data_IF_775709315441
#
_entry.id   IF_775709315441
#
_cell.length_a   1.000
_cell.length_b   1.000
_cell.length_c   1.000
_cell.angle_alpha   90.00
_cell.angle_beta   90.00
_cell.angle_gamma   90.00
#
_symmetry.space_group_name_H-M   'P 1'
#
loop_
_entity.id
_entity.type
_entity.pdbx_description
1 polymer ?
#
# COMPACT_ATOMS: atom_id res chain seq x y z
N UNK A 1 29.53 53.00 -57.56
CA UNK A 1 29.54 54.42 -57.03
C UNK A 1 29.64 54.35 -55.43
N UNK A 2 30.75 54.58 -55.15
CA UNK A 2 31.03 56.15 -54.23
C UNK A 2 30.11 56.59 -53.28
N UNK A 3 30.73 56.94 -51.74
CA UNK A 3 32.23 57.21 -51.55
C UNK A 3 32.19 56.99 -49.72
N UNK A 4 32.81 56.40 -49.54
CA UNK A 4 34.20 57.03 -48.28
C UNK A 4 33.65 58.16 -47.75
N UNK A 5 33.62 58.13 -45.81
CA UNK A 5 34.83 58.66 -45.61
C UNK A 5 34.88 58.42 -43.49
N UNK A 6 35.79 58.19 -43.20
CA UNK A 6 36.36 58.70 -41.73
C UNK A 6 36.57 59.97 -41.51
N UNK A 7 37.35 60.49 -40.72
CA UNK A 7 37.45 60.26 -39.12
C UNK A 7 37.23 60.94 -38.22
N UNK A 8 37.71 60.77 -37.15
CA UNK A 8 38.60 61.34 -36.23
C UNK A 8 38.18 61.24 -34.73
N UNK A 9 39.77 60.91 -33.76
CA UNK A 9 39.98 60.87 -32.38
C UNK A 9 39.80 62.01 -31.66
N UNK A 10 39.12 62.24 -30.42
CA UNK A 10 40.57 63.10 -29.32
C UNK A 10 39.68 62.64 -28.12
N UNK A 11 41.32 62.16 -27.32
CA UNK A 11 41.25 61.92 -26.28
C UNK A 11 41.60 63.12 -25.57
N UNK A 12 40.94 63.34 -24.36
CA UNK A 12 41.62 64.38 -23.81
C UNK A 12 41.07 63.74 -21.82
N UNK A 13 42.71 63.65 -21.76
CA UNK A 13 42.79 63.39 -19.78
C UNK A 13 43.06 64.53 -19.04
N UNK A 14 42.31 64.61 -17.86
CA UNK A 14 42.91 65.24 -16.65
C UNK A 14 41.86 64.74 -15.66
N UNK A 15 42.30 64.33 -14.47
CA UNK A 15 43.35 64.99 -13.57
C UNK A 15 41.64 64.94 -12.04
N UNK A 16 42.54 64.48 -10.80
CA UNK A 16 41.79 64.09 -9.52
C UNK A 16 41.42 65.20 -8.71
N UNK A 17 40.37 65.11 -8.39
CA UNK A 17 40.11 65.71 -6.93
C UNK A 17 39.59 65.13 -5.44
N UNK A 18 40.28 64.87 -4.58
CA UNK A 18 39.61 64.30 -3.30
C UNK A 18 39.12 65.03 -2.78
N UNK A 19 37.85 64.17 -2.15
CA UNK A 19 36.98 65.18 -1.12
C UNK A 19 36.38 64.53 -0.14
N UNK A 20 36.87 63.97 1.10
CA UNK A 20 36.69 63.42 2.20
C UNK A 20 35.51 63.96 2.88
N UNK A 21 34.05 63.15 2.63
CA UNK A 21 32.84 63.69 3.31
C UNK A 21 32.41 62.42 4.26
N UNK A 22 32.35 62.58 5.26
CA UNK A 22 31.71 61.50 6.35
C UNK A 22 30.52 61.86 6.19
N UNK A 23 29.31 60.53 5.86
CA UNK A 23 28.31 60.06 6.05
C UNK A 23 28.10 59.00 6.92
N UNK A 24 27.53 59.05 7.65
CA UNK A 24 27.16 58.08 9.14
C UNK A 24 26.50 56.79 8.09
N UNK A 25 27.22 55.56 8.51
CA UNK A 25 26.09 54.25 8.39
C UNK A 25 25.06 54.40 9.21
N UNK A 26 23.63 54.59 8.42
CA UNK A 26 22.78 53.28 8.91
C UNK A 26 22.76 52.20 8.21
N UNK A 27 23.15 51.46 9.12
CA UNK A 27 23.18 49.73 8.47
C UNK A 27 21.73 49.35 8.25
N UNK A 28 20.90 49.72 7.18
CA UNK A 28 19.58 48.93 7.09
C UNK A 28 20.06 47.18 6.79
N UNK A 29 20.35 46.55 7.72
CA UNK A 29 20.96 45.01 7.46
C UNK A 29 18.97 44.84 7.23
N UNK A 30 18.67 44.63 6.11
CA UNK A 30 17.68 43.07 5.74
C UNK A 30 18.37 41.92 5.71
N UNK A 31 17.37 41.00 7.03
CA UNK A 31 17.66 40.28 7.14
C UNK A 31 18.04 39.36 5.92
N UNK A 32 19.05 38.59 5.74
CA UNK A 32 19.05 37.68 4.46
C UNK A 32 18.07 36.47 4.92
N UNK A 33 17.52 36.43 4.31
CA UNK A 33 16.49 35.38 3.84
C UNK A 33 17.47 33.92 4.16
N UNK A 34 17.31 33.37 5.61
CA UNK A 34 17.98 31.86 5.84
C UNK A 34 17.26 31.24 4.34
N UNK A 35 17.96 30.84 3.27
CA UNK A 35 17.38 29.18 2.70
C UNK A 35 16.76 28.74 3.24
N UNK A 36 15.45 28.36 3.53
CA UNK A 36 14.88 27.18 4.58
C UNK A 36 15.83 25.72 4.51
N UNK A 37 15.62 25.14 5.17
CA UNK A 37 16.59 24.17 5.54
C UNK A 37 15.93 23.25 4.26
N UNK A 38 16.34 22.34 3.22
CA UNK A 38 15.84 22.01 2.64
C UNK A 38 15.22 20.35 3.57
N UNK A 39 13.63 20.40 2.84
CA UNK A 39 12.73 19.68 3.56
C UNK A 39 14.06 17.95 3.72
N UNK A 40 13.66 17.38 4.79
CA UNK A 40 14.16 16.45 5.20
C UNK A 40 13.47 15.23 4.41
N UNK A 41 14.37 14.19 3.51
CA UNK A 41 13.35 13.07 2.80
C UNK A 41 12.98 12.35 3.71
N UNK A 42 11.53 12.07 3.37
CA UNK A 42 10.88 10.57 4.17
C UNK A 42 11.97 9.54 4.93
N UNK A 43 11.87 9.77 5.96
CA UNK A 43 12.39 8.09 6.30
C UNK A 43 11.51 6.56 6.61
N UNK A 44 11.38 5.72 5.17
CA UNK A 44 10.21 4.82 5.65
C UNK A 44 11.13 3.57 6.61
N UNK A 45 9.90 2.85 7.38
CA UNK A 45 9.93 1.47 7.88
C UNK A 45 9.74 0.15 7.49
N UNK A 46 10.10 -0.45 7.46
CA UNK A 46 9.72 -1.76 7.64
C UNK A 46 9.79 -2.83 8.60
N UNK A 47 8.16 -3.21 8.76
CA UNK A 47 8.25 -3.98 9.83
C UNK A 47 7.78 -5.30 9.38
N UNK A 48 8.32 -6.25 10.00
CA UNK A 48 8.60 -7.93 9.55
C UNK A 48 8.14 -8.97 10.86
N UNK A 49 7.18 -9.75 10.93
CA UNK A 49 6.79 -10.86 11.72
C UNK A 49 7.78 -11.65 11.54
N UNK A 50 8.15 -12.26 12.24
CA UNK A 50 8.73 -13.79 12.85
C UNK A 50 7.83 -14.87 13.97
N UNK A 51 8.49 -15.96 13.71
CA UNK A 51 7.82 -16.93 14.83
C UNK A 51 8.78 -15.97 16.35
N UNK A 52 8.19 -15.17 17.06
CA UNK A 52 8.19 -14.73 18.19
C UNK A 52 8.43 -13.17 18.29
N UNK A 53 8.39 -12.53 17.49
CA UNK A 53 8.25 -10.71 17.32
C UNK A 53 8.06 -10.33 16.29
N UNK A 54 8.61 -8.83 16.26
CA UNK A 54 8.04 -8.11 14.92
C UNK A 54 9.84 -7.47 14.80
N UNK A 55 9.60 -7.66 14.12
CA UNK A 55 11.41 -6.59 13.54
C UNK A 55 11.11 -4.96 12.93
N UNK A 56 11.55 -4.06 13.32
CA UNK A 56 11.66 -3.19 12.48
C UNK A 56 12.56 -2.33 12.14
N UNK A 57 13.01 -2.17 10.62
CA UNK A 57 14.32 -1.96 10.01
C UNK A 57 13.91 -0.67 9.52
N UNK A 58 14.96 0.53 9.37
CA UNK A 58 15.21 1.72 8.34
C UNK A 58 14.77 0.87 7.22
N UNK A 59 14.10 1.89 6.33
CA UNK A 59 13.42 1.33 5.35
C UNK A 59 14.68 1.38 3.62
N UNK A 60 15.28 2.31 4.16
CA UNK A 60 16.40 2.89 3.33
C UNK A 60 17.87 1.74 3.58
N UNK A 61 18.33 1.66 4.80
CA UNK A 61 19.53 1.15 4.64
C UNK A 61 19.30 -0.26 5.28
N UNK A 62 17.90 -0.58 5.38
CA UNK A 62 17.70 -1.84 6.04
C UNK A 62 18.35 -2.30 7.75
N UNK A 63 18.94 -0.93 8.73
CA UNK A 63 19.60 -1.47 9.98
C UNK A 63 18.48 -1.79 10.68
N UNK A 64 18.64 -2.78 11.65
CA UNK A 64 17.51 -2.72 12.55
C UNK A 64 17.37 -1.59 13.56
N UNK A 65 15.77 -1.32 13.95
CA UNK A 65 15.94 -0.46 14.14
C UNK A 65 15.24 -0.71 16.01
N UNK A 66 14.47 -1.82 15.88
CA UNK A 66 13.82 -2.58 17.20
C UNK A 66 13.60 -4.26 16.78
N UNK A 67 13.36 -4.74 18.08
CA UNK A 67 13.11 -6.27 17.73
C UNK A 67 11.89 -6.24 19.22
N UNK A 68 10.83 -6.25 18.61
CA UNK A 68 9.57 -6.46 19.46
C UNK A 68 9.20 -7.78 19.74
N UNK A 69 9.49 -8.22 21.00
CA UNK A 69 8.32 -9.78 21.31
C UNK A 69 7.23 -9.68 21.44
N UNK A 70 6.31 -10.43 19.91
CA UNK A 70 5.06 -10.87 20.37
C UNK A 70 4.73 -11.95 19.46
N UNK A 71 4.70 -12.93 20.64
CA UNK A 71 4.41 -14.47 20.31
C UNK A 71 3.34 -15.03 19.46
N UNK A 72 3.21 -15.66 18.39
CA UNK A 72 2.46 -16.03 17.89
C UNK A 72 2.01 -15.98 16.42
N UNK A 73 1.04 -16.36 15.53
CA UNK A 73 0.97 -15.48 13.98
C UNK A 73 0.43 -14.11 14.14
N UNK A 74 0.78 -13.04 13.81
CA UNK A 74 0.24 -11.91 13.55
C UNK A 74 0.39 -11.52 12.30
N UNK A 75 -0.46 -10.79 11.90
CA UNK A 75 -0.63 -9.84 10.85
C UNK A 75 -0.39 -8.29 10.35
N UNK A 76 0.28 -8.14 9.32
CA UNK A 76 0.72 -6.69 9.78
C UNK A 76 0.07 -5.89 8.61
N UNK A 77 -0.75 -4.89 8.92
CA UNK A 77 -1.39 -3.96 8.14
C UNK A 77 -0.68 -2.09 8.11
N UNK A 78 -0.29 -1.64 6.85
CA UNK A 78 0.12 -0.39 7.42
C UNK A 78 -1.23 0.38 7.42
N UNK A 79 -1.30 1.49 8.34
CA UNK A 79 -3.01 2.09 8.67
C UNK A 79 -2.94 2.94 7.86
N UNK A 80 -1.67 3.67 7.28
CA UNK A 80 -2.73 4.51 6.28
C UNK A 80 -1.90 5.87 6.51
N UNK A 81 -1.69 6.64 7.38
CA UNK A 81 -1.03 7.58 8.03
C UNK A 81 0.45 8.04 7.54
N UNK A 82 0.98 7.14 6.83
CA UNK A 82 2.59 6.65 6.88
C UNK A 82 3.75 6.61 8.31
N UNK A 83 3.08 6.08 9.56
CA UNK A 83 3.61 5.93 10.55
C UNK A 83 3.37 4.87 11.07
N UNK A 84 2.27 4.19 11.66
CA UNK A 84 1.41 3.29 12.19
C UNK A 84 1.12 2.51 11.60
N UNK A 85 1.43 0.76 11.92
CA UNK A 85 0.97 -0.28 11.53
C UNK A 85 0.39 -0.75 12.45
N UNK A 86 -1.11 -1.53 12.06
CA UNK A 86 -2.18 -2.26 12.87
C UNK A 86 -1.79 -3.89 12.57
N UNK A 87 -1.13 -3.96 14.29
CA UNK A 87 -1.52 -6.02 13.96
C UNK A 87 -2.08 -6.10 14.20
N UNK A 88 -2.40 -7.32 13.54
CA UNK A 88 -3.54 -8.25 14.15
C UNK A 88 -3.15 -9.81 15.41
N UNK A 89 -3.93 -8.87 16.58
CA UNK A 89 -3.72 -9.87 18.26
C UNK A 89 -4.85 -10.11 18.17
N UNK A 90 -4.99 -11.33 19.42
CA UNK A 90 -5.87 -12.05 19.86
C UNK A 90 -7.38 -10.77 20.45
N UNK A 91 -6.50 -9.67 20.91
CA UNK A 91 -7.20 -8.83 21.34
C UNK A 91 -7.67 -7.88 20.42
N UNK A 92 -7.26 -7.66 19.06
CA UNK A 92 -8.14 -6.85 18.44
C UNK A 92 -6.63 -6.11 16.98
N UNK A 93 -6.75 -5.43 16.84
CA UNK A 93 -5.97 -4.89 15.95
C UNK A 93 -4.52 -3.98 16.62
N UNK A 94 -3.86 -3.92 17.17
CA UNK A 94 -3.10 -3.17 17.99
C UNK A 94 -2.18 -2.15 17.10
N UNK A 95 -1.63 -1.29 17.73
CA UNK A 95 -1.14 0.13 16.87
C UNK A 95 0.35 -0.47 17.41
N UNK A 96 0.84 -0.75 16.08
CA UNK A 96 2.82 -0.30 16.10
C UNK A 96 3.03 0.74 15.81
N UNK A 97 3.33 1.73 16.63
CA UNK A 97 4.57 2.77 16.32
C UNK A 97 6.06 2.56 15.39
N UNK A 98 5.87 2.77 14.09
CA UNK A 98 6.97 2.56 13.90
C UNK A 98 8.61 3.60 13.78
N UNK A 99 8.09 4.30 14.94
CA UNK A 99 9.03 5.56 15.35
C UNK A 99 9.63 6.91 13.81
N UNK A 100 8.43 6.57 12.93
CA UNK A 100 8.70 7.70 11.47
C UNK A 100 7.75 9.19 11.83
N UNK A 101 7.57 9.63 11.01
CA UNK A 101 6.71 10.43 10.85
C UNK A 101 6.93 12.03 10.20
N UNK A 102 6.72 12.28 8.83
CA UNK A 102 6.84 14.07 8.74
C UNK A 102 6.02 15.09 9.29
N UNK A 103 6.66 15.92 9.60
CA UNK A 103 5.62 17.31 10.22
C UNK A 103 6.45 18.57 9.38
N UNK A 104 5.44 18.87 8.79
CA UNK A 104 6.47 20.82 8.40
C UNK A 104 6.88 20.53 7.36
N UNK A 105 7.15 18.84 6.86
CA UNK A 105 8.06 18.80 5.89
C UNK A 105 9.93 18.39 6.04
N UNK A 106 9.47 18.23 7.49
CA UNK A 106 10.95 17.88 8.31
C UNK A 106 10.63 16.03 8.54
N UNK A 107 11.52 14.90 8.41
CA UNK A 107 11.35 14.07 8.55
C UNK A 107 11.86 13.81 10.32
N UNK A 108 10.93 13.23 11.12
CA UNK A 108 11.61 13.13 12.77
C UNK A 108 11.28 11.22 12.34
N UNK A 109 12.29 11.17 13.70
CA UNK A 109 12.40 9.15 14.14
C UNK A 109 12.61 9.39 15.53
N UNK A 110 12.11 8.31 15.94
CA UNK A 110 11.61 7.69 17.57
C UNK A 110 11.96 6.40 17.19
N UNK A 111 12.22 5.50 18.40
CA UNK A 111 12.13 4.38 18.93
C UNK A 111 10.71 3.88 18.51
N UNK A 112 11.35 2.45 17.76
CA UNK A 112 9.85 2.28 17.31
C UNK A 112 9.04 1.48 18.34
N UNK A 113 7.99 1.26 18.89
CA UNK A 113 6.86 0.75 20.18
C UNK A 113 5.70 -0.08 19.58
N UNK A 114 5.70 -1.29 20.00
CA UNK A 114 4.27 -1.34 20.04
C UNK A 114 3.39 -0.85 21.39
N UNK A 115 2.31 0.00 20.67
CA UNK A 115 1.68 1.03 22.19
C UNK A 115 0.82 -0.48 22.51
N UNK A 116 -0.05 0.17 23.79
CA UNK A 116 -1.22 -0.55 24.82
C UNK A 116 -2.67 0.07 23.62
N UNK A 117 -2.24 0.80 22.48
CA UNK A 117 -3.37 1.27 22.02
C UNK A 117 -4.23 0.31 21.06
N UNK A 118 -5.60 -0.55 21.19
CA UNK A 118 -5.75 -1.47 20.44
C UNK A 118 -7.45 -1.47 20.05
N UNK A 119 -7.92 -1.06 19.29
CA UNK A 119 -9.14 -1.22 18.30
C UNK A 119 -9.78 -2.91 18.52
N UNK A 120 -10.46 -2.79 19.67
CA UNK A 120 -11.36 -3.83 20.22
C UNK A 120 -11.94 -4.85 18.82
N UNK A 121 -11.25 -5.93 18.25
CA UNK A 121 -11.54 -6.65 17.25
C UNK A 121 -11.83 -7.83 17.56
N UNK A 122 -12.76 -8.74 17.77
CA UNK A 122 -12.89 -10.04 17.84
C UNK A 122 -12.44 -10.63 16.66
N UNK A 123 -11.43 -11.49 16.18
CA UNK A 123 -10.84 -12.16 15.73
C UNK A 123 -10.94 -11.08 14.21
N UNK A 124 -9.79 -10.08 14.47
CA UNK A 124 -9.48 -9.14 13.59
C UNK A 124 -8.72 -9.88 11.61
N UNK A 125 -9.88 -9.25 10.96
CA UNK A 125 -9.52 -10.03 9.70
C UNK A 125 -9.19 -9.01 9.12
N UNK A 126 -9.57 -7.42 7.92
CA UNK A 126 -8.92 -6.82 7.28
C UNK A 126 -8.93 -5.44 7.98
N UNK A 127 -7.67 -4.90 7.23
CA UNK A 127 -7.42 -3.63 7.44
C UNK A 127 -7.43 -2.93 6.19
N UNK A 128 -8.38 -2.11 5.85
CA UNK A 128 -8.93 -1.13 4.19
C UNK A 128 -8.47 -0.02 4.21
N UNK A 129 -7.56 0.66 3.65
CA UNK A 129 -7.05 2.35 3.82
C UNK A 129 -8.02 2.83 1.90
N UNK A 130 -8.57 3.43 2.08
CA UNK A 130 -9.40 4.28 0.95
C UNK A 130 -9.49 5.86 1.09
N UNK A 131 -9.32 6.74 0.49
CA UNK A 131 -9.61 7.83 0.33
C UNK A 131 -8.67 8.07 2.07
N UNK A 132 -9.73 9.16 3.19
CA UNK A 132 -9.08 9.50 4.17
C UNK A 132 -9.34 8.75 5.72
N UNK A 133 -9.63 7.44 5.12
CA UNK A 133 -10.29 6.29 6.10
C UNK A 133 -9.05 5.26 5.93
N UNK A 134 -9.13 4.85 7.09
CA UNK A 134 -8.94 2.99 7.34
C UNK A 134 -10.09 2.56 8.05
N UNK A 135 -10.37 1.27 7.65
CA UNK A 135 -11.66 0.95 8.24
C UNK A 135 -11.29 -1.05 8.67
N UNK A 136 -11.64 -1.08 9.61
CA UNK A 136 -11.58 -2.55 10.22
C UNK A 136 -12.36 -3.65 10.08
N UNK A 137 -12.49 -4.38 10.02
CA UNK A 137 -13.37 -5.27 9.79
C UNK A 137 -13.03 -6.80 10.82
N UNK A 138 -13.98 -6.79 12.00
CA UNK A 138 -13.71 -8.07 12.62
C UNK A 138 -14.99 -9.38 12.97
N UNK A 139 -14.39 -10.03 12.24
CA UNK A 139 -14.66 -11.55 11.74
C UNK A 139 -15.40 -11.89 12.82
N UNK A 140 -15.31 -11.93 13.99
CA UNK A 140 -15.54 -12.29 14.83
C UNK A 140 -17.21 -11.61 15.72
N UNK A 141 -17.37 -10.41 14.90
CA UNK A 141 -18.68 -10.19 15.15
C UNK A 141 -19.30 -9.75 13.71
N UNK A 142 -18.59 -9.67 12.93
CA UNK A 142 -18.81 -8.62 11.34
C UNK A 142 -18.65 -7.32 11.27
N UNK A 143 -18.65 -7.01 12.37
CA UNK A 143 -18.73 -5.24 12.57
C UNK A 143 -17.54 -4.77 11.80
N UNK A 144 -17.77 -3.41 11.22
CA UNK A 144 -17.15 -2.33 10.71
C UNK A 144 -16.38 -1.27 11.61
N UNK A 145 -15.15 -0.84 11.98
CA UNK A 145 -14.67 0.17 12.61
C UNK A 145 -13.81 0.71 11.75
N UNK A 146 -14.58 2.05 11.87
CA UNK A 146 -13.80 3.40 11.09
C UNK A 146 -13.64 4.38 11.64
N UNK A 147 -12.26 4.90 11.23
CA UNK A 147 -11.78 5.86 11.53
C UNK A 147 -10.98 7.07 10.50
N UNK A 148 -10.69 7.99 10.61
CA UNK A 148 -9.89 9.34 9.80
C UNK A 148 -8.77 9.00 10.20
N UNK A 149 -8.12 8.47 8.85
CA UNK A 149 -6.44 7.82 8.67
C UNK A 149 -5.54 8.68 9.56
N UNK A 150 -5.79 10.26 9.53
CA UNK A 150 -4.54 10.96 10.23
C UNK A 150 -4.78 11.27 11.57
N UNK A 151 -6.34 11.20 12.04
CA UNK A 151 -6.74 11.33 13.31
C UNK A 151 -5.45 10.30 14.18
N UNK A 152 -4.96 9.10 13.63
CA UNK A 152 -4.15 8.15 14.41
C UNK A 152 -2.64 9.24 14.69
N UNK A 153 -2.56 9.70 13.64
CA UNK A 153 -1.13 10.95 14.07
C UNK A 153 -1.39 11.49 14.82
N UNK A 154 -2.53 12.00 15.58
CA UNK A 154 -2.67 12.64 17.18
C UNK A 154 -2.78 12.65 17.87
N UNK A 155 -3.14 10.62 18.21
CA UNK A 155 -3.30 10.43 19.54
C UNK A 155 -1.56 10.09 20.19
N UNK A 156 -1.87 10.89 21.25
CA UNK A 156 -1.04 10.85 22.13
C UNK A 156 -1.03 9.39 23.33
N UNK A 157 -0.20 9.79 24.20
CA UNK A 157 -0.73 8.53 25.60
C UNK A 157 -2.38 8.57 25.99
N UNK A 158 -3.06 9.27 25.48
CA UNK A 158 -4.59 9.64 26.02
C UNK A 158 -5.64 8.64 25.14
N UNK A 159 -5.45 7.75 24.04
CA UNK A 159 -6.03 7.45 23.59
C UNK A 159 -6.42 6.68 22.43
N UNK A 160 -7.26 6.30 21.59
CA UNK A 160 -7.60 5.83 20.37
C UNK A 160 -8.17 7.07 19.28
N UNK A 161 -8.36 7.41 18.17
CA UNK A 161 -9.29 8.46 17.61
C UNK A 161 -10.35 8.08 17.63
N UNK A 162 -11.26 9.16 17.55
CA UNK A 162 -13.07 8.44 17.32
C UNK A 162 -13.37 7.68 16.18
N UNK A 163 -14.05 6.90 16.34
CA UNK A 163 -14.20 5.80 15.74
C UNK A 163 -16.29 5.32 15.80
N UNK A 164 -16.30 4.91 14.18
CA UNK A 164 -17.46 4.92 14.14
C UNK A 164 -17.66 3.17 13.76
N UNK A 165 -18.35 3.03 14.33
CA UNK A 165 -18.83 1.10 14.27
C UNK A 165 -20.01 0.99 13.22
N UNK A 166 -20.43 0.23 12.71
CA UNK A 166 -21.13 -0.18 11.60
C UNK A 166 -21.24 -1.60 12.09
N UNK A 167 -22.74 -2.10 12.78
CA UNK A 167 -22.82 -3.89 13.05
C UNK A 167 -23.57 -4.45 11.38
N UNK A 168 -22.71 -5.83 11.79
CA UNK A 168 -23.08 -6.78 10.82
C UNK A 168 -24.59 -7.25 11.63
N UNK A 169 -25.05 -8.29 10.87
CA UNK A 169 -26.44 -9.01 10.97
C UNK A 169 -25.96 -10.08 11.36
N UNK A 170 -24.79 -10.41 11.18
CA UNK A 170 -24.03 -12.00 11.75
C UNK A 170 -22.57 -11.60 11.36
N UNK A 171 -21.99 -12.31 12.11
CA UNK A 171 -20.20 -12.54 12.28
C UNK A 171 -19.96 -13.59 11.07
N UNK A 172 -19.28 -13.06 10.09
CA UNK A 172 -18.47 -13.52 9.17
C UNK A 172 -17.16 -13.17 8.89
N UNK A 173 -16.23 -13.62 8.02
CA UNK A 173 -14.82 -13.48 7.38
C UNK A 173 -15.39 -12.25 6.12
N UNK A 174 -15.12 -11.58 6.14
CA UNK A 174 -15.27 -10.20 5.43
C UNK A 174 -14.37 -8.99 5.26
N UNK A 175 -15.15 -8.28 4.45
CA UNK A 175 -14.37 -7.01 3.92
C UNK A 175 -15.48 -5.94 3.88
N UNK A 176 -14.76 -4.98 4.15
CA UNK A 176 -15.37 -3.31 4.24
C UNK A 176 -14.78 -2.32 3.45
N UNK A 177 -15.29 -1.67 2.70
CA UNK A 177 -14.64 -0.15 1.86
C UNK A 177 -15.48 0.86 2.32
N UNK A 178 -15.14 2.27 2.54
CA UNK A 178 -15.89 3.09 2.44
C UNK A 178 -15.68 4.09 1.09
N UNK A 179 -15.99 4.04 0.77
CA UNK A 179 -16.00 5.41 -0.82
C UNK A 179 -16.17 6.94 -0.14
N UNK A 180 -15.49 7.45 -1.06
CA UNK A 180 -15.47 9.06 -0.48
C UNK A 180 -16.63 9.88 -0.59
N UNK A 181 -17.75 9.46 -0.77
CA UNK A 181 -18.80 9.99 -0.90
C UNK A 181 -19.57 9.82 0.68
N UNK A 182 -18.82 8.58 1.19
CA UNK A 182 -19.42 8.07 2.49
C UNK A 182 -20.40 6.86 2.15
N UNK A 183 -20.64 6.72 1.10
CA UNK A 183 -20.95 4.81 1.31
C UNK A 183 -20.09 3.88 1.63
N UNK A 184 -20.47 3.54 2.57
CA UNK A 184 -19.72 1.81 2.96
C UNK A 184 -20.59 0.55 2.36
N UNK A 185 -19.72 0.49 1.42
CA UNK A 185 -19.43 -1.49 1.57
C UNK A 185 -19.58 -2.21 2.06
N UNK A 186 -19.79 -2.94 2.41
CA UNK A 186 -19.44 -4.16 3.28
C UNK A 186 -20.12 -5.34 2.75
N UNK A 187 -18.93 -6.44 2.74
CA UNK A 187 -20.18 -7.87 2.82
C UNK A 187 -21.21 -8.41 3.84
N UNK A 188 -21.81 -9.56 2.71
CA UNK A 188 -23.09 -10.09 3.27
C UNK A 188 -22.95 -11.99 3.38
N UNK A 189 -22.97 -12.10 5.06
CA UNK A 189 -22.12 -13.61 5.49
C UNK A 189 -22.83 -14.07 6.29
N UNK A 190 -22.49 -15.07 6.99
CA UNK A 190 -22.64 -15.97 8.18
C UNK A 190 -21.49 -16.73 8.36
N UNK A 191 -21.66 -17.33 9.14
CA UNK A 191 -20.62 -18.54 9.32
C UNK A 191 -20.38 -19.66 8.72
N UNK A 192 -21.73 -19.79 7.69
CA UNK A 192 -21.71 -20.74 6.96
C UNK A 192 -21.27 -20.14 5.27
N UNK A 193 -21.05 -19.12 4.88
CA UNK A 193 -20.43 -18.62 3.77
C UNK A 193 -20.36 -17.06 4.25
N UNK A 194 -20.07 -16.56 2.72
CA UNK A 194 -20.53 -15.21 2.25
C UNK A 194 -21.18 -15.28 0.63
N UNK A 195 -22.38 -14.45 0.52
CA UNK A 195 -22.67 -14.29 -0.49
C UNK A 195 -23.08 -13.21 -1.05
N UNK A 196 -22.60 -12.02 -1.10
CA UNK A 196 -22.22 -10.71 -1.90
C UNK A 196 -22.11 -9.27 -1.19
N UNK A 197 -22.33 -8.53 -1.44
CA UNK A 197 -21.84 -7.25 -1.01
C UNK A 197 -23.26 -6.31 -0.51
N UNK A 198 -23.44 -5.28 0.18
CA UNK A 198 -24.39 -4.33 0.83
C UNK A 198 -23.67 -3.23 0.94
N UNK A 199 -24.37 -1.82 -0.13
CA UNK A 199 -24.21 -0.35 -0.28
C UNK A 199 -24.85 0.44 1.15
N UNK A 200 -24.46 0.85 2.29
CA UNK A 200 -25.19 1.45 2.95
C UNK A 200 -24.54 2.83 2.67
N UNK A 201 -25.50 4.02 2.42
CA UNK A 201 -25.24 5.65 2.75
C UNK A 201 -24.68 6.39 4.11
N UNK A 202 -24.06 7.56 4.08
CA UNK A 202 -24.12 8.08 5.27
C UNK A 202 -24.66 8.28 6.17
N UNK A 203 -25.93 7.34 6.03
CA UNK A 203 -27.24 7.30 7.52
C UNK A 203 -26.68 5.97 7.77
N UNK A 204 -26.14 4.93 7.16
CA UNK A 204 -25.97 3.63 7.02
C UNK A 204 -26.99 2.93 6.83
N UNK A 205 -28.32 3.42 5.92
CA UNK A 205 -29.10 2.91 5.31
C UNK A 205 -28.42 2.27 4.62
N UNK A 206 -29.32 0.95 4.04
CA UNK A 206 -29.03 0.05 2.50
C UNK A 206 -30.36 1.00 1.78
N UNK A 207 -29.27 0.89 0.27
CA UNK A 207 -29.30 1.44 -0.55
C UNK A 207 -29.06 0.78 -1.83
N UNK A 208 -28.47 -0.15 -1.63
CA UNK A 208 -28.47 -1.41 -2.81
C UNK A 208 -27.55 -2.50 -2.66
N UNK A 209 -28.17 -3.72 -2.92
CA UNK A 209 -27.44 -4.83 -2.32
C UNK A 209 -27.51 -5.40 -3.66
N UNK A 210 -26.46 -6.82 -3.33
CA UNK A 210 -26.05 -7.82 -4.66
C UNK A 210 -25.53 -9.67 -3.72
N UNK A 211 -26.47 -10.04 -3.93
CA UNK A 211 -25.62 -11.48 -3.33
C UNK A 211 -25.70 -12.61 -4.51
N UNK A 212 -25.09 -12.28 -5.57
CA UNK A 212 -24.55 -13.00 -6.61
C UNK A 212 -22.98 -13.34 -6.45
N UNK A 213 -22.52 -12.86 -5.59
CA UNK A 213 -20.69 -12.90 -5.52
C UNK A 213 -20.80 -14.17 -4.55
N UNK A 214 -20.89 -15.29 -5.06
CA UNK A 214 -20.19 -16.25 -3.86
C UNK A 214 -18.98 -16.63 -3.09
N UNK A 215 -18.74 -16.55 -2.10
CA UNK A 215 -17.03 -16.41 -1.48
C UNK A 215 -16.59 -15.08 -1.60
N UNK A 216 -17.44 -14.11 -1.46
CA UNK A 216 -16.81 -12.95 -1.53
C UNK A 216 -15.50 -12.69 -1.14
N UNK A 217 -14.36 -12.10 -1.63
CA UNK A 217 -13.59 -11.61 -1.05
C UNK A 217 -12.61 -10.30 -1.38
N UNK A 218 -11.85 -9.69 -0.41
CA UNK A 218 -10.94 -9.09 -1.28
C UNK A 218 -11.50 -7.90 -1.79
N UNK A 219 -10.85 -6.43 -2.25
CA UNK A 219 -11.82 -5.17 -2.16
C UNK A 219 -11.32 -4.24 -3.07
N UNK A 220 -11.31 -3.50 -3.43
CA UNK A 220 -10.54 -2.57 -3.85
C UNK A 220 -10.97 -1.33 -4.81
N UNK A 221 -10.90 0.23 -4.26
CA UNK A 221 -11.60 1.03 -5.61
C UNK A 221 -10.80 1.45 -6.05
N UNK A 222 -10.62 1.42 -7.84
CA UNK A 222 -10.07 1.67 -8.64
C UNK A 222 -10.37 3.45 -9.59
N UNK A 223 -10.08 3.49 -10.57
CA UNK A 223 -10.21 5.05 -10.78
C UNK A 223 -11.90 5.71 -10.41
N UNK A 224 -11.75 6.56 -10.64
CA UNK A 224 -13.55 7.28 -10.46
C UNK A 224 -14.04 6.15 -9.37
N UNK A 225 -13.49 6.03 -8.06
CA UNK A 225 -14.46 5.56 -7.05
C UNK A 225 -15.18 3.94 -7.29
N UNK A 226 -14.13 3.51 -8.47
CA UNK A 226 -15.38 2.09 -8.82
C UNK A 226 -14.74 1.26 -8.03
N UNK A 227 -15.83 0.46 -6.85
CA UNK A 227 -15.58 -0.63 -6.07
C UNK A 227 -15.29 -2.04 -6.93
N UNK A 228 -14.26 -2.81 -6.72
CA UNK A 228 -14.21 -4.13 -7.33
C UNK A 228 -13.91 -5.13 -5.86
N UNK A 229 -15.30 -6.07 -6.25
CA UNK A 229 -14.79 -7.20 -5.27
C UNK A 229 -14.81 -8.85 -5.91
N UNK A 230 -13.96 -9.70 -5.15
CA UNK A 230 -14.00 -10.86 -6.16
C UNK A 230 -14.97 -11.65 -5.45
N UNK A 231 -15.45 -12.92 -6.18
CA UNK A 231 -16.27 -13.97 -5.70
C UNK A 231 -15.57 -15.12 -6.67
N UNK A 232 -16.23 -16.47 -6.16
CA UNK A 232 -16.07 -17.74 -6.92
C UNK A 232 -16.23 -18.02 -8.16
N UNK A 233 -16.79 -17.43 -9.16
CA UNK A 233 -17.15 -17.15 -10.00
C UNK A 233 -17.32 -16.20 -11.26
N UNK A 234 -16.31 -15.06 -10.23
CA UNK A 234 -15.98 -13.81 -11.05
C UNK A 234 -15.71 -12.83 -10.53
N UNK A 235 -16.23 -11.94 -10.80
CA UNK A 235 -15.62 -10.34 -9.79
C UNK A 235 -17.45 -9.44 -9.91
N UNK A 236 -17.21 -8.89 -8.98
CA UNK A 236 -18.83 -8.00 -8.32
C UNK A 236 -18.12 -5.96 -8.54
N UNK A 237 -18.62 -5.70 -9.38
CA UNK A 237 -18.42 -4.33 -9.61
C UNK A 237 -19.39 -3.49 -8.82
N UNK A 238 -19.25 -2.15 -8.24
CA UNK A 238 -19.81 -0.92 -7.89
C UNK A 238 -19.50 0.42 -8.33
N UNK A 239 -20.72 0.83 -9.04
CA UNK A 239 -20.56 2.23 -9.57
C UNK A 239 -21.77 3.18 -9.46
N UNK A 240 -21.36 4.33 -9.29
CA UNK A 240 -22.72 5.14 -9.64
C UNK A 240 -24.31 4.26 -8.63
N UNK A 241 -24.11 3.91 -7.77
CA UNK A 241 -24.88 3.01 -6.62
C UNK A 241 -25.60 2.02 -6.90
N UNK A 242 -25.11 1.11 -8.22
CA UNK A 242 -25.48 -0.25 -8.86
C UNK A 242 -24.54 -0.84 -8.74
N UNK A 243 -24.74 -2.06 -8.45
CA UNK A 243 -23.49 -3.30 -8.72
C UNK A 243 -23.85 -4.33 -10.15
N UNK A 244 -22.76 -4.35 -10.34
CA UNK A 244 -22.21 -5.42 -11.87
C UNK A 244 -21.98 -6.44 -11.92
N UNK A 245 -22.12 -7.59 -11.94
CA UNK A 245 -21.53 -8.92 -11.60
C UNK A 245 -20.94 -9.24 -12.90
N UNK A 246 -19.54 -9.52 -13.12
CA UNK A 246 -18.96 -9.94 -14.56
C UNK A 246 -18.53 -11.48 -13.90
N UNK A 247 -19.03 -11.98 -14.82
CA UNK A 247 -18.95 -13.88 -14.59
C UNK A 247 -17.28 -14.23 -15.26
N UNK A 248 -16.51 -15.11 -14.36
CA UNK A 248 -15.23 -15.65 -14.71
C UNK A 248 -15.88 -16.47 -16.27
N UNK A 249 -14.37 -16.56 -17.00
CA UNK A 249 -14.65 -17.47 -17.85
C UNK A 249 -14.95 -18.64 -17.74
N UNK A 250 -14.72 -19.49 -16.58
CA UNK A 250 -14.50 -20.41 -15.71
C UNK A 250 -15.59 -20.68 -15.58
N UNK A 251 -15.83 -21.81 -14.71
CA UNK A 251 -17.38 -22.08 -14.09
C UNK A 251 -16.73 -22.39 -12.25
N UNK A 252 -15.33 -22.31 -12.01
CA UNK A 252 -14.72 -21.87 -11.01
C UNK A 252 -13.84 -20.82 -11.61
N UNK A 253 -14.00 -19.72 -11.03
CA UNK A 253 -12.91 -18.41 -11.76
C UNK A 253 -12.49 -17.66 -10.15
N UNK A 254 -11.92 -17.82 -9.55
CA UNK A 254 -12.54 -17.17 -8.00
C UNK A 254 -11.45 -16.32 -8.09
N UNK A 255 -11.89 -14.91 -7.80
CA UNK A 255 -10.50 -13.82 -7.42
C UNK A 255 -10.90 -13.63 -5.94
N UNK A 256 -10.15 -13.80 -5.48
CA UNK A 256 -9.33 -13.85 -3.85
C UNK A 256 -9.14 -12.82 -3.21
N UNK A 257 -8.28 -11.44 -4.59
CA UNK A 257 -7.68 -10.58 -3.55
C UNK A 257 -7.39 -9.60 -4.99
N UNK A 258 -7.61 -7.93 -4.45
CA UNK A 258 -7.94 -7.18 -5.67
C UNK A 258 -6.76 -6.23 -5.40
N UNK A 259 -5.63 -5.91 -6.20
CA UNK A 259 -4.51 -5.21 -6.34
C UNK A 259 -5.06 -3.71 -7.12
N UNK A 260 -5.20 -2.72 -6.70
CA UNK A 260 -6.26 -1.24 -7.73
C UNK A 260 -5.12 0.22 -7.24
N UNK A 261 -5.09 0.79 -7.95
CA UNK A 261 -4.70 2.03 -7.97
C UNK A 261 -5.55 3.23 -8.23
N UNK A 262 -6.06 4.30 -7.64
CA UNK A 262 -6.81 5.33 -7.88
C UNK A 262 -6.94 5.96 -9.81
N UNK A 263 -5.64 5.73 -10.10
CA UNK A 263 -5.33 6.29 -11.23
C UNK A 263 -5.73 5.10 -12.92
N UNK A 264 -6.08 3.92 -12.15
CA UNK A 264 -6.11 3.05 -13.24
C UNK A 264 -7.50 2.61 -13.17
N UNK A 265 -8.15 2.71 -14.59
CA UNK A 265 -9.25 1.45 -14.60
C UNK A 265 -9.34 0.18 -14.72
N UNK A 266 -8.60 -0.45 -14.46
CA UNK A 266 -7.68 -1.64 -14.57
C UNK A 266 -7.42 -2.44 -13.05
N UNK A 267 -8.20 -2.93 -12.71
CA UNK A 267 -7.76 -3.72 -11.41
C UNK A 267 -7.70 -4.88 -11.88
N UNK A 268 -5.96 -5.37 -11.03
CA UNK A 268 -5.98 -6.74 -10.95
C UNK A 268 -5.81 -7.70 -10.06
N UNK A 269 -6.28 -8.58 -10.63
CA UNK A 269 -6.92 -9.74 -9.21
C UNK A 269 -6.04 -11.07 -9.22
N UNK A 270 -6.08 -11.59 -8.09
CA UNK A 270 -5.44 -13.20 -8.15
C UNK A 270 -6.73 -13.78 -9.23
N UNK A 271 -6.24 -15.04 -9.30
CA UNK A 271 -7.43 -16.07 -10.89
C UNK A 271 -6.96 -17.56 -10.00
N UNK A 272 -7.83 -18.01 -9.74
CA UNK A 272 -7.85 -19.20 -9.71
C UNK A 272 -8.69 -19.86 -10.13
N UNK A 273 -8.88 -21.53 -11.17
CA UNK A 273 -9.91 -21.79 -11.76
C UNK A 273 -9.85 -23.44 -11.23
N UNK A 274 -9.32 -23.83 -10.68
CA UNK A 274 -9.23 -24.91 -9.50
C UNK A 274 -9.47 -25.03 -8.36
N UNK A 275 -11.00 -25.29 -7.70
CA UNK A 275 -11.06 -25.30 -6.08
C UNK A 275 -10.48 -26.16 -5.47
N UNK A 276 -9.81 -26.90 -6.15
CA UNK A 276 -8.60 -28.06 -5.12
C UNK A 276 -7.55 -27.64 -4.83
N UNK A 277 -6.97 -26.19 -5.84
CA UNK A 277 -5.94 -25.67 -5.63
C UNK A 277 -5.81 -24.48 -4.87
N UNK A 278 -7.25 -24.43 -4.01
CA UNK A 278 -7.46 -23.01 -3.05
C UNK A 278 -5.94 -23.15 -1.86
N UNK A 279 -5.08 -22.26 -1.83
CA UNK A 279 -4.23 -22.00 -0.89
C UNK A 279 -2.59 -22.74 -1.24
N UNK A 280 -2.96 -23.00 -2.51
CA UNK A 280 -1.37 -23.23 -3.35
C UNK A 280 -1.24 -21.73 -3.97
N UNK A 281 0.58 -22.03 -4.48
CA UNK A 281 0.68 -21.29 -5.88
C UNK A 281 -0.57 -21.07 -6.91
N UNK A 282 -0.43 -20.08 -7.27
CA UNK A 282 -1.68 -19.43 -8.62
C UNK A 282 -0.37 -18.94 -9.73
N UNK A 283 -1.17 -19.34 -10.98
CA UNK A 283 0.20 -19.33 -12.02
C UNK A 283 -0.25 -18.17 -12.91
N UNK A 284 -1.97 -17.53 -12.89
CA UNK A 284 -2.83 -16.79 -13.47
C UNK A 284 -3.45 -15.52 -12.52
N UNK A 285 -3.47 -14.53 -13.35
CA UNK A 285 -4.54 -13.50 -12.68
C UNK A 285 -5.68 -12.75 -13.51
N UNK A 286 -6.01 -12.12 -13.33
CA UNK A 286 -7.25 -11.38 -13.84
C UNK A 286 -7.26 -9.88 -14.04
N UNK A 287 -7.26 -9.57 -15.27
CA UNK A 287 -7.40 -7.99 -15.62
C UNK A 287 -8.66 -7.36 -15.96
N UNK A 288 -9.33 -6.63 -14.42
CA UNK A 288 -10.71 -6.53 -14.53
C UNK A 288 -10.36 -4.58 -14.73
N UNK A 289 -11.08 -4.98 -16.34
CA UNK A 289 -11.80 -3.78 -16.58
C UNK A 289 -13.01 -2.84 -16.04
N UNK A 290 -12.88 -2.15 -15.37
CA UNK A 290 -14.00 -1.34 -14.47
C UNK A 290 -14.87 -0.73 -15.39
N UNK A 291 -13.99 -0.15 -16.58
CA UNK A 291 -14.82 0.96 -17.66
C UNK A 291 -15.51 0.14 -18.65
N UNK A 292 -14.97 -0.56 -19.23
CA UNK A 292 -15.58 -1.81 -19.95
C UNK A 292 -16.45 -2.71 -18.69
N UNK A 293 -16.32 -2.88 -18.07
CA UNK A 293 -16.96 -4.18 -17.47
C UNK A 293 -16.61 -5.20 -17.98
N UNK A 294 -15.43 -5.52 -18.16
CA UNK A 294 -14.89 -7.22 -18.56
C UNK A 294 -13.65 -7.64 -18.04
N UNK A 295 -13.61 -8.97 -17.67
CA UNK A 295 -12.46 -9.99 -17.28
C UNK A 295 -11.63 -10.28 -18.25
N UNK A 296 -10.57 -9.97 -18.45
CA UNK A 296 -9.47 -11.09 -19.14
C UNK A 296 -8.15 -11.71 -18.11
N UNK A 297 -8.10 -12.93 -18.62
CA UNK A 297 -6.99 -14.13 -17.94
C UNK A 297 -6.11 -13.70 -18.26
N UNK A 298 -4.69 -13.76 -17.35
CA UNK A 298 -3.30 -13.65 -17.99
C UNK A 298 -2.39 -14.94 -17.12
N UNK A 299 -1.87 -15.24 -18.18
CA UNK A 299 -0.55 -16.49 -17.09
C UNK A 299 0.74 -15.61 -17.12
N UNK A 300 0.94 -16.18 -15.96
CA UNK A 300 2.56 -15.68 -15.70
C UNK A 300 3.70 -16.41 -16.60
N UNK A 301 4.44 -15.82 -16.88
CA UNK A 301 5.52 -16.03 -18.07
C UNK A 301 6.49 -17.26 -17.13
N UNK A 302 7.03 -18.49 -18.01
CA UNK A 302 7.87 -19.60 -17.64
C UNK A 302 6.86 -20.52 -16.70
N UNK A 303 5.90 -20.63 -16.42
CA UNK A 303 5.51 -21.22 -15.50
C UNK A 303 5.18 -21.02 -13.94
N UNK A 304 6.26 -19.84 -13.94
CA UNK A 304 5.68 -19.37 -12.57
C UNK A 304 4.81 -19.11 -11.52
N UNK A 305 5.11 -19.43 -10.63
CA UNK A 305 3.65 -19.43 -9.57
C UNK A 305 3.90 -18.26 -8.70
N UNK A 306 2.67 -17.52 -7.97
CA UNK A 306 2.55 -16.96 -6.64
C UNK A 306 1.64 -16.91 -5.56
N UNK A 307 1.94 -16.17 -4.74
CA UNK A 307 0.63 -15.97 -3.66
C UNK A 307 0.40 -15.02 -3.31
N UNK A 308 -0.94 -14.46 -2.55
CA UNK A 308 -1.59 -13.31 -2.49
C UNK A 308 -0.41 -12.18 -2.34
N UNK A 309 0.38 -12.51 -1.14
CA UNK A 309 1.31 -11.62 -1.02
C UNK A 309 2.23 -11.04 -1.84
N UNK A 310 2.57 -11.61 -3.07
CA UNK A 310 3.45 -11.54 -4.40
C UNK A 310 2.78 -11.30 -5.88
N UNK A 311 1.77 -10.04 -5.13
CA UNK A 311 1.18 -8.95 -5.86
C UNK A 311 1.14 -7.83 -5.52
N UNK A 312 1.80 -6.76 -6.26
CA UNK A 312 1.73 -4.85 -6.05
C UNK A 312 1.59 -4.33 -6.86
N UNK A 313 1.32 -2.72 -6.32
CA UNK A 313 1.13 -1.92 -8.18
C UNK A 313 2.01 -0.84 -7.88
N UNK A 314 2.52 -0.86 -9.03
CA UNK A 314 3.81 0.41 -9.04
C UNK A 314 3.17 1.50 -9.97
N UNK A 315 4.30 2.56 -9.19
CA UNK A 315 3.58 4.17 -9.92
C UNK A 315 3.28 4.45 -11.36
N UNK A 316 3.66 3.61 -12.03
CA UNK A 316 2.63 3.99 -13.37
C UNK A 316 1.74 2.69 -13.77
N UNK A 317 1.18 2.35 -12.54
CA UNK A 317 -0.30 1.56 -12.73
C UNK A 317 0.04 0.05 -12.94
N UNK A 318 1.57 -0.37 -13.16
CA UNK A 318 1.97 -1.71 -13.49
C UNK A 318 1.63 -2.58 -12.25
N UNK A 319 1.41 -3.58 -12.48
CA UNK A 319 1.47 -4.92 -11.99
C UNK A 319 2.93 -5.35 -11.29
N UNK A 320 3.37 -5.60 -10.70
CA UNK A 320 4.85 -6.35 -10.23
C UNK A 320 4.54 -7.51 -9.60
N UNK A 321 4.90 -8.80 -10.16
CA UNK A 321 4.62 -10.18 -9.54
C UNK A 321 5.76 -10.60 -8.95
N UNK A 322 6.12 -11.14 -7.48
CA UNK A 322 7.01 -11.66 -7.27
C UNK A 322 6.88 -13.49 -7.59
N UNK A 323 7.46 -13.73 -8.88
CA UNK A 323 7.41 -15.34 -9.32
C UNK A 323 8.46 -16.29 -8.35
N UNK A 324 7.48 -17.52 -8.06
CA UNK A 324 8.27 -18.90 -7.53
C UNK A 324 9.61 -18.88 -8.06
N UNK A 325 9.45 -18.58 -9.39
CA UNK A 325 11.21 -18.85 -10.00
C UNK A 325 12.19 -17.35 -9.40
N UNK A 326 11.99 -16.54 -8.40
CA UNK A 326 12.51 -15.59 -8.02
C UNK A 326 12.83 -14.42 -8.18
N UNK A 327 12.17 -14.18 -9.33
CA UNK A 327 12.33 -12.94 -10.23
C UNK A 327 10.94 -12.03 -10.17
N UNK A 328 11.21 -10.52 -10.17
CA UNK A 328 9.78 -9.87 -10.21
C UNK A 328 9.62 -9.66 -11.58
N UNK A 329 8.46 -10.16 -12.08
CA UNK A 329 7.59 -9.75 -13.12
C UNK A 329 6.71 -8.94 -13.42
N UNK A 330 7.09 -7.91 -14.40
CA UNK A 330 6.49 -6.69 -15.06
C UNK A 330 5.35 -6.80 -15.66
N UNK A 331 4.09 -6.46 -14.93
CA UNK A 331 2.97 -6.48 -16.05
C UNK A 331 2.00 -5.31 -16.11
N UNK A 332 2.42 -4.94 -17.89
CA UNK A 332 1.18 -3.94 -17.85
C UNK A 332 -0.44 -4.31 -18.00
N UNK A 333 -0.94 -3.75 -17.02
CA UNK A 333 -2.41 -4.21 -17.13
C UNK A 333 -3.67 -3.56 -18.06
N UNK A 334 -3.13 -2.45 -18.88
CA UNK A 334 -3.67 -2.52 -20.07
C UNK A 334 -3.59 -3.42 -21.28
N UNK A 335 -2.44 -3.64 -21.35
CA UNK A 335 -2.42 -4.37 -22.91
C UNK A 335 -2.21 -5.74 -21.67
N UNK A 336 -2.06 -6.16 -21.16
CA UNK A 336 -1.75 -7.91 -20.64
C UNK A 336 -0.64 -8.51 -20.53
N UNK A 337 0.59 -7.21 -21.09
CA UNK A 337 1.47 -8.48 -22.06
C UNK A 337 2.69 -8.09 -20.72
N UNK A 338 3.40 -8.92 -20.46
CA UNK A 338 4.81 -8.86 -19.32
C UNK A 338 5.48 -8.38 -20.32
N UNK A 339 6.64 -7.35 -19.48
CA UNK A 339 7.67 -6.78 -20.35
C UNK A 339 9.02 -7.50 -19.40
N UNK A 340 9.54 -6.62 -18.48
CA UNK A 340 10.48 -6.78 -17.78
C UNK A 340 10.57 -8.05 -16.55
N UNK A 341 11.53 -8.69 -16.49
CA UNK A 341 11.72 -9.80 -15.40
C UNK A 341 12.87 -9.50 -14.66
N UNK A 342 13.00 -9.41 -13.05
CA UNK A 342 14.21 -8.81 -12.66
C UNK A 342 14.22 -10.24 -11.49
N UNK A 343 15.59 -11.01 -12.01
CA UNK A 343 15.86 -11.77 -10.66
C UNK A 343 16.27 -10.90 -9.55
N UNK A 344 15.44 -11.82 -8.28
CA UNK A 344 15.90 -11.23 -6.72
C UNK A 344 16.47 -12.08 -5.63
N UNK A 345 15.60 -13.13 -5.94
CA UNK A 345 15.79 -14.09 -4.86
C UNK A 345 16.08 -15.38 -5.04
N UNK A 346 16.15 -15.93 -4.97
CA UNK A 346 16.49 -17.50 -5.68
C UNK A 346 14.85 -18.15 -5.28
N UNK A 347 14.77 -19.22 -6.43
CA UNK A 347 13.38 -19.97 -6.54
C UNK A 347 12.89 -20.73 -5.38
N UNK A 348 11.56 -20.59 -4.98
CA UNK A 348 10.80 -21.14 -3.99
C UNK A 348 9.68 -22.14 -4.37
N UNK A 349 9.66 -22.41 -3.39
CA UNK A 349 8.04 -23.52 -3.61
C UNK A 349 7.27 -23.06 -2.64
N UNK A 350 5.90 -23.16 -2.41
CA UNK A 350 4.15 -22.50 -1.54
C UNK A 350 4.66 -23.50 -0.44
N UNK A 351 3.92 -22.61 0.50
CA UNK A 351 3.84 -22.95 1.58
C UNK A 351 2.93 -23.86 1.93
N UNK A 352 3.13 -25.05 3.03
CA UNK A 352 2.03 -26.16 3.21
C UNK A 352 0.68 -25.34 3.44
N UNK A 353 0.93 -24.27 4.70
CA UNK A 353 -0.24 -23.78 5.11
C UNK A 353 0.02 -21.94 4.83
N UNK A 354 -1.22 -21.53 4.67
CA UNK A 354 -1.03 -19.74 4.17
C UNK A 354 -1.06 -19.23 5.30
N UNK A 355 -0.57 -19.75 6.29
CA UNK A 355 0.36 -19.24 8.01
C UNK A 355 1.96 -18.94 7.48
N UNK A 356 2.30 -19.94 6.79
CA UNK A 356 3.63 -20.69 7.03
C UNK A 356 4.61 -19.48 6.09
N UNK A 357 5.79 -19.22 6.55
CA UNK A 357 6.64 -17.90 6.10
C UNK A 357 7.21 -18.79 4.77
N UNK A 358 6.64 -17.34 3.91
CA UNK A 358 7.46 -17.36 2.35
C UNK A 358 7.49 -16.18 2.11
N UNK A 359 7.90 -15.87 1.00
CA UNK A 359 7.96 -14.66 -0.09
C UNK A 359 6.98 -13.89 0.04
N UNK A 360 7.34 -12.18 -0.01
CA UNK A 360 6.62 -11.35 0.50
C UNK A 360 7.08 -10.04 -0.61
N UNK A 361 5.79 -9.74 -1.24
CA UNK A 361 6.33 -8.25 -1.62
C UNK A 361 5.35 -7.45 -0.95
N UNK A 362 6.03 -6.04 -0.78
CA UNK A 362 5.61 -4.76 -0.72
C UNK A 362 6.22 -3.76 -1.87
N UNK A 363 5.40 -2.96 -2.08
CA UNK A 363 5.86 -2.12 -3.44
C UNK A 363 5.93 -0.25 -2.86
N UNK A 364 6.42 0.23 -2.31
CA UNK A 364 6.07 1.67 -2.12
C UNK A 364 7.41 2.66 -2.73
N UNK A 365 6.46 4.07 -3.15
CA UNK A 365 7.19 4.99 -4.04
C UNK A 365 7.95 4.31 -4.88
N UNK A 366 8.23 3.46 -5.63
CA UNK A 366 8.74 2.47 -6.88
C UNK A 366 10.07 1.81 -6.06
N UNK A 367 9.72 1.57 -5.13
CA UNK A 367 10.70 0.60 -4.27
C UNK A 367 10.32 -0.62 -3.83
N UNK A 368 10.59 -1.96 -3.91
CA UNK A 368 10.48 -3.14 -3.72
C UNK A 368 10.95 -3.52 -2.66
N UNK A 369 10.22 -3.78 -1.70
CA UNK A 369 10.69 -4.79 -0.28
C UNK A 369 10.43 -6.42 -0.95
N UNK A 370 11.22 -6.83 -0.59
CA UNK A 370 10.99 -8.35 -0.98
C UNK A 370 11.86 -9.14 0.41
N UNK A 371 11.12 -10.03 1.00
CA UNK A 371 11.49 -10.82 1.99
C UNK A 371 11.91 -12.44 1.34
N UNK A 372 12.67 -12.60 1.44
CA UNK A 372 13.07 -14.14 1.61
C UNK A 372 13.90 -15.20 2.80
N UNK A 373 12.50 -16.00 3.29
CA UNK A 373 12.57 -16.47 4.24
C UNK A 373 13.61 -18.07 4.68
N UNK A 374 13.69 -17.95 3.15
CA UNK A 374 14.87 -19.67 3.09
C UNK A 374 16.19 -18.96 3.33
N UNK A 375 16.31 -17.64 3.49
CA UNK A 375 18.04 -16.91 3.38
C UNK A 375 17.50 -16.14 4.39
N UNK A 376 16.35 -15.92 5.39
CA UNK A 376 16.80 -14.73 6.54
C UNK A 376 16.75 -13.50 6.03
N UNK A 377 16.36 -13.26 4.98
CA UNK A 377 16.95 -11.97 4.13
C UNK A 377 15.56 -10.80 3.80
N UNK A 378 15.92 -9.83 3.73
CA UNK A 378 15.19 -8.53 3.42
C UNK A 378 16.01 -8.16 2.32
N UNK A 379 15.43 -7.87 0.58
CA UNK A 379 15.75 -7.04 -0.32
C UNK A 379 14.95 -5.45 -0.83
N UNK A 380 15.73 -4.40 -1.11
CA UNK A 380 15.05 -3.77 -1.94
C UNK A 380 15.21 -3.38 -3.10
N UNK A 381 14.82 -3.14 -3.80
CA UNK A 381 15.14 -3.10 -5.23
C UNK A 381 13.93 -2.03 -6.13
N UNK A 382 15.00 -1.23 -6.61
CA UNK A 382 14.56 -0.17 -7.60
C UNK A 382 13.54 -0.94 -9.04
N UNK A 383 12.04 -1.16 -8.93
CA UNK A 383 11.74 -1.58 -9.44
C UNK A 383 11.39 -1.08 -10.98
N UNK A 384 12.30 0.28 -11.35
CA UNK A 384 11.85 0.55 -12.80
C UNK A 384 13.47 -0.16 -13.84
N UNK A 385 14.36 -0.30 -12.49
CA UNK A 385 15.63 -0.59 -13.04
C UNK A 385 15.91 -2.19 -12.66
N UNK A 386 15.15 -2.93 -12.01
CA UNK A 386 15.13 -4.19 -11.40
C UNK A 386 16.41 -3.92 -10.63
N UNK A 387 17.32 -3.04 -10.23
CA UNK A 387 18.36 -3.00 -9.17
C UNK A 387 18.31 -3.28 -7.73
N UNK A 388 18.73 -4.15 -7.25
CA UNK A 388 18.77 -4.55 -6.04
C UNK A 388 19.43 -3.10 -5.21
N UNK A 389 19.16 -2.65 -4.36
CA UNK A 389 19.47 -1.17 -3.98
C UNK A 389 20.04 -1.65 -2.38
N UNK A 390 19.59 -2.37 -1.64
CA UNK A 390 19.70 -2.88 -0.45
C UNK A 390 19.49 -4.56 -0.15
N UNK A 391 20.70 -4.69 1.13
CA UNK A 391 19.96 -6.49 1.13
C UNK A 391 20.74 -6.31 3.03
N UNK A 392 19.56 -6.88 3.72
CA UNK A 392 20.15 -7.13 4.72
C UNK A 392 19.53 -8.93 5.48
N UNK A 393 20.83 -9.44 6.42
CA UNK A 393 20.19 -10.44 6.71
C UNK A 393 19.62 -10.30 8.17
N UNK A 394 18.71 -11.03 8.12
CA UNK A 394 17.30 -10.77 9.47
C UNK A 394 17.93 -11.66 10.87
N UNK A 395 17.85 -11.28 11.65
CA UNK A 395 17.75 -12.30 13.05
C UNK A 395 17.30 -13.41 12.83
N UNK A 396 15.94 -13.12 12.53
CA UNK A 396 15.00 -14.01 12.62
C UNK A 396 14.07 -14.39 11.32
N UNK A 397 13.84 -15.60 10.82
CA UNK A 397 12.96 -15.69 9.52
C UNK A 397 11.82 -15.11 9.49
N UNK A 398 11.34 -13.89 8.62
CA UNK A 398 10.47 -13.46 8.08
C UNK A 398 9.32 -13.92 7.66
N UNK A 399 7.99 -13.14 8.21
CA UNK A 399 7.04 -13.84 7.36
C UNK A 399 5.99 -13.06 7.05
N UNK A 400 5.09 -11.76 7.72
CA UNK A 400 4.42 -10.79 7.24
C UNK A 400 5.60 -9.29 7.21
N UNK A 401 4.99 -8.83 6.06
CA UNK A 401 5.47 -7.23 6.24
C UNK A 401 4.45 -6.16 5.94
N UNK A 402 5.09 -5.26 6.60
CA UNK A 402 4.15 -3.54 5.90
C UNK A 402 5.61 -2.74 6.00
N UNK A 403 5.31 -1.57 5.14
CA UNK A 403 5.67 -0.63 4.80
C UNK A 403 5.31 0.50 5.06
N UNK A 404 5.63 1.92 5.87
CA UNK A 404 5.30 3.07 6.25
C UNK A 404 6.41 4.01 5.59
N UNK A 405 5.87 5.17 4.91
CA UNK A 405 6.18 6.39 4.30
C UNK A 405 7.29 7.00 5.15
N UNK A 406 6.66 7.66 6.51
CA UNK A 406 7.41 8.50 7.00
C UNK A 406 6.95 9.65 7.05
#
# INVERSE_FOLDING_TARGET
MKNQLHPRRIAIVAVAASALLLAACATDTTPARTAGAAASEPTPRVSLTYDGGILVLDGTSLELEADIALPGFNRLNAAGDGRHVLVSTTEGFQVLDTGTWTVDGESTTAEPELTDLVFDAPTPGHVVRHGDKTILFADGTGDTTIFDTAALLSVGEDGLPDTEVVPAPAAHHGVSIELEDGTLLTTIGTSDGRTGVRALDKSRTEVARNEECPSVHGEGAAKNEVAVFGCADGVLIYEDGEFTKIQAQDTYGRTGNQYVTETSTIAVGDYNSDPDREGVLLEQLTLIDTAAKTAEVVTLPGGAGYTWRDVARGPSDEAIILGSDGALHILDPETGEFGASHPVIGAWEGPAEWQDAHPALVVQNGIAYVTEPATDSLFTVDVASGKVLATAKLPATPNEIAVVTG
#
